data_IF_090457904310
#
_entry.id   IF_090457904310
#
_cell.length_a   1.000
_cell.length_b   1.000
_cell.length_c   1.000
_cell.angle_alpha   90.00
_cell.angle_beta   90.00
_cell.angle_gamma   90.00
#
_symmetry.space_group_name_H-M   'P 1'
#
loop_
_entity.id
_entity.type
_entity.pdbx_description
1 polymer ?
#
# COMPACT_ATOMS: atom_id res chain seq x y z
N UNK A 1 17.57 2.96 -5.16
CA UNK A 1 16.94 3.05 -3.89
C UNK A 1 15.48 2.45 -3.77
N UNK A 2 15.53 1.88 -2.43
CA UNK A 2 14.83 1.20 -1.70
C UNK A 2 13.42 1.78 -1.71
N UNK A 3 12.81 1.16 -2.19
CA UNK A 3 11.46 1.11 -1.74
C UNK A 3 11.01 0.71 -0.58
N UNK A 4 10.47 0.78 0.57
CA UNK A 4 9.84 0.02 1.64
C UNK A 4 9.30 -0.89 1.22
N UNK A 5 9.34 -2.23 0.93
CA UNK A 5 8.42 -3.36 0.32
C UNK A 5 7.55 -3.45 1.31
N UNK A 6 5.73 -3.42 0.81
CA UNK A 6 4.91 -3.37 1.54
C UNK A 6 4.97 -4.32 2.96
N UNK A 7 5.33 -5.75 2.62
CA UNK A 7 5.45 -6.50 3.85
C UNK A 7 6.37 -5.77 5.16
N UNK A 8 7.12 -5.41 4.99
CA UNK A 8 8.03 -4.45 6.13
C UNK A 8 7.26 -3.55 6.78
N UNK A 9 6.21 -2.38 5.38
CA UNK A 9 5.52 -1.83 5.71
C UNK A 9 4.41 -2.25 6.87
N UNK A 10 3.93 -3.73 6.15
CA UNK A 10 3.09 -3.98 7.18
C UNK A 10 3.49 -4.33 8.41
N UNK A 11 4.52 -4.86 8.69
CA UNK A 11 5.33 -5.16 10.34
C UNK A 11 5.40 -4.33 11.13
N UNK A 12 6.05 -3.06 9.83
CA UNK A 12 6.30 -1.86 10.85
C UNK A 12 5.25 -1.02 11.99
N UNK A 13 3.86 -0.77 10.97
CA UNK A 13 2.85 -0.77 11.51
C UNK A 13 2.08 -1.60 12.58
N UNK A 14 2.60 -3.15 12.54
CA UNK A 14 2.16 -3.91 13.58
C UNK A 14 2.74 -3.91 14.49
N UNK A 15 4.26 -3.53 14.52
CA UNK A 15 4.95 -3.52 15.44
C UNK A 15 4.37 -1.86 16.46
N UNK A 16 4.24 -0.87 15.73
CA UNK A 16 4.22 0.27 16.10
C UNK A 16 2.64 0.39 16.83
N UNK A 17 1.99 -0.69 16.63
CA UNK A 17 0.64 -0.66 17.30
C UNK A 17 0.70 -1.91 18.85
N UNK A 18 1.79 -2.30 18.92
CA UNK A 18 2.53 -3.59 19.52
C UNK A 18 1.61 -4.69 19.31
N UNK A 19 0.86 -4.85 18.56
CA UNK A 19 0.33 -6.33 18.33
C UNK A 19 1.64 -7.35 17.70
N UNK A 20 1.45 -8.84 17.94
CA UNK A 20 1.77 -10.13 17.72
C UNK A 20 1.49 -10.28 16.35
N UNK A 21 2.26 -11.03 15.46
CA UNK A 21 1.37 -12.29 14.54
C UNK A 21 0.38 -12.39 14.28
N UNK A 22 -0.05 -13.15 15.44
CA UNK A 22 -1.25 -14.09 15.71
C UNK A 22 -2.13 -13.09 16.02
N UNK A 23 -2.18 -11.91 16.49
CA UNK A 23 -3.61 -10.91 16.46
C UNK A 23 -3.45 -10.58 15.46
N UNK A 24 -2.79 -9.86 14.44
CA UNK A 24 -2.91 -9.49 12.91
C UNK A 24 -3.74 -10.83 11.74
N UNK A 25 -2.98 -12.08 12.11
CA UNK A 25 -3.90 -13.13 11.37
C UNK A 25 -5.25 -13.35 11.85
N UNK A 26 -5.70 -13.12 13.23
CA UNK A 26 -6.96 -13.40 13.78
C UNK A 26 -8.11 -11.99 12.98
N UNK A 27 -7.50 -10.86 12.76
CA UNK A 27 -8.23 -9.79 13.31
C UNK A 27 -8.43 -9.21 11.04
N UNK A 28 -7.04 -9.87 10.73
CA UNK A 28 -7.30 -9.77 9.03
C UNK A 28 -7.81 -11.33 8.62
N UNK A 29 -8.33 -11.95 9.15
CA UNK A 29 -8.56 -13.45 8.56
C UNK A 29 -7.84 -14.18 7.50
N UNK A 30 -6.42 -14.16 7.85
CA UNK A 30 -5.48 -14.84 7.10
C UNK A 30 -4.96 -15.75 7.93
N UNK A 31 -4.12 -16.62 7.19
CA UNK A 31 -3.25 -17.65 7.62
C UNK A 31 -1.78 -17.43 8.13
N UNK A 32 -1.41 -18.03 9.18
CA UNK A 32 0.10 -17.97 9.40
C UNK A 32 1.22 -17.50 8.22
N UNK A 33 0.81 -18.74 7.86
CA UNK A 33 1.89 -18.60 5.94
C UNK A 33 1.58 -17.60 5.34
N UNK A 34 0.44 -17.23 5.13
CA UNK A 34 0.18 -15.91 4.41
C UNK A 34 0.78 -14.40 5.23
N UNK A 35 0.86 -14.20 6.41
CA UNK A 35 1.35 -13.24 7.03
C UNK A 35 2.69 -13.65 7.08
N UNK A 36 3.20 -14.54 7.04
CA UNK A 36 4.55 -14.61 7.65
C UNK A 36 5.30 -14.35 6.06
N UNK A 37 4.76 -14.67 4.61
CA UNK A 37 5.25 -14.99 3.34
C UNK A 37 5.05 -13.07 2.89
N UNK A 38 4.04 -12.57 3.41
CA UNK A 38 4.31 -11.29 3.25
C UNK A 38 5.29 -10.24 4.03
N UNK A 39 5.20 -10.32 5.25
CA UNK A 39 5.79 -9.52 6.08
C UNK A 39 7.40 -9.67 5.67
N UNK A 40 7.80 -11.09 5.39
CA UNK A 40 9.53 -11.52 4.97
C UNK A 40 9.55 -11.07 3.80
N UNK A 41 8.35 -10.00 3.06
CA UNK A 41 8.99 -9.57 1.21
C UNK A 41 8.59 -10.52 0.56
N UNK A 42 8.58 -11.74 0.54
CA UNK A 42 8.48 -13.25 -0.07
C UNK A 42 7.73 -13.43 -0.86
N UNK A 43 6.47 -12.53 -0.63
CA UNK A 43 4.94 -12.39 -1.28
C UNK A 43 4.04 -11.20 -1.52
N UNK A 44 4.14 -10.18 -2.48
CA UNK A 44 3.18 -9.46 -2.47
C UNK A 44 1.85 -9.75 -2.30
N UNK A 45 1.27 -9.32 -1.21
CA UNK A 45 -0.65 -9.18 -1.04
C UNK A 45 -1.62 -8.66 -2.05
N UNK A 46 -2.31 -9.50 -2.30
CA UNK A 46 -3.21 -9.39 -3.61
C UNK A 46 -4.13 -7.35 -2.74
N UNK A 47 -4.75 -7.10 -3.52
CA UNK A 47 -5.82 -5.68 -3.31
C UNK A 47 -6.59 -6.73 -2.18
N UNK A 48 -7.68 -7.53 -1.91
CA UNK A 48 -8.31 -8.01 -0.99
C UNK A 48 -7.51 -8.51 0.28
N UNK A 49 -6.20 -8.99 0.21
CA UNK A 49 -5.82 -9.27 1.38
C UNK A 49 -5.06 -8.09 1.91
N UNK A 50 -4.59 -7.13 1.47
CA UNK A 50 -4.26 -6.02 1.59
C UNK A 50 -5.23 -4.95 2.17
N UNK A 51 -6.41 -4.73 2.06
CA UNK A 51 -7.58 -4.53 2.62
C UNK A 51 -7.79 -4.88 3.86
N UNK A 52 -7.66 -6.11 4.07
CA UNK A 52 -7.73 -6.72 5.25
C UNK A 52 -6.82 -6.34 6.25
N UNK A 53 -5.73 -6.43 5.63
CA UNK A 53 -4.72 -6.21 6.90
C UNK A 53 -4.59 -4.68 7.41
N UNK A 54 -5.07 -3.85 6.28
CA UNK A 54 -5.25 -2.35 6.56
C UNK A 54 -6.21 -2.40 7.78
N UNK A 55 -7.44 -3.00 7.30
CA UNK A 55 -8.69 -3.18 8.46
C UNK A 55 -8.28 -3.07 9.39
N UNK A 56 -7.48 -4.51 9.62
CA UNK A 56 -7.21 -5.15 10.70
C UNK A 56 -6.11 -4.71 11.44
N UNK A 57 -5.27 -3.36 10.97
CA UNK A 57 -4.80 -2.42 11.58
C UNK A 57 -5.46 -0.90 11.98
N UNK A 58 -6.61 -1.27 11.65
CA UNK A 58 -7.30 0.65 11.65
C UNK A 58 -6.35 1.62 10.97
N UNK A 59 -6.02 0.99 9.73
CA UNK A 59 -5.42 2.28 9.05
C UNK A 59 -6.12 2.04 7.62
N UNK A 60 -6.63 3.05 6.86
CA UNK A 60 -7.19 3.27 5.56
C UNK A 60 -6.62 2.94 4.69
N UNK A 61 -7.21 2.36 3.55
CA UNK A 61 -5.81 2.02 2.74
C UNK A 61 -5.67 3.32 2.01
N UNK A 62 -5.61 4.58 1.85
CA UNK A 62 -5.06 5.64 1.25
C UNK A 62 -3.95 6.15 2.56
N UNK A 63 -4.17 6.17 3.37
CA UNK A 63 -3.46 6.04 4.80
C UNK A 63 -2.07 5.15 4.71
N UNK A 64 -2.22 3.90 3.89
CA UNK A 64 -1.42 3.15 4.01
C UNK A 64 -0.69 3.00 2.55
N UNK A 65 -1.06 3.83 1.67
CA UNK A 65 0.00 4.04 0.36
C UNK A 65 0.68 5.28 0.52
N UNK A 66 -0.01 6.34 1.09
CA UNK A 66 0.51 7.16 1.45
C UNK A 66 1.67 7.44 2.63
N UNK A 67 1.94 6.24 3.52
CA UNK A 67 3.13 5.38 4.29
C UNK A 67 3.86 5.07 3.32
N UNK A 68 3.69 4.37 2.04
CA UNK A 68 4.85 3.66 1.17
C UNK A 68 5.22 5.14 0.61
N UNK A 69 4.27 6.12 0.19
CA UNK A 69 4.91 7.21 -0.06
C UNK A 69 6.06 8.04 0.39
N UNK A 70 5.48 7.94 1.79
CA UNK A 70 6.49 8.80 2.29
C UNK A 70 8.17 8.49 2.40
N UNK A 71 8.73 7.67 1.87
CA UNK A 71 10.20 7.71 1.21
C UNK A 71 10.46 7.82 -0.52
N UNK A 72 9.36 8.48 -1.42
CA UNK A 72 9.67 9.02 -2.22
C UNK A 72 9.84 10.39 -2.47
N UNK A 73 11.00 10.62 -3.02
CA UNK A 73 10.70 12.34 -3.35
C UNK A 73 9.98 12.46 -4.58
N UNK A 74 9.05 13.05 -5.12
CA UNK A 74 8.52 13.96 -5.97
C UNK A 74 8.65 13.38 -7.12
N UNK A 75 7.03 13.06 -8.05
CA UNK A 75 6.72 13.20 -9.06
C UNK A 75 5.22 12.91 -9.57
N UNK A 76 4.17 13.58 -8.68
CA UNK A 76 2.78 13.62 -9.10
C UNK A 76 2.09 15.15 -9.18
N UNK A 77 2.60 15.79 -9.89
CA UNK A 77 1.80 16.92 -10.19
C UNK A 77 0.75 16.00 -11.51
N UNK A 78 -0.36 16.04 -11.76
CA UNK A 78 -0.95 16.15 -13.07
C UNK A 78 -1.37 17.23 -13.73
N UNK A 79 -0.18 17.21 -14.55
CA UNK A 79 0.03 18.13 -15.71
C UNK A 79 -1.78 18.00 -16.47
N UNK A 80 -2.36 18.40 -16.23
CA UNK A 80 -3.29 18.93 -16.74
C UNK A 80 -2.86 20.28 -17.79
N UNK A 81 -2.07 19.98 -18.54
CA UNK A 81 -1.77 21.45 -19.60
C UNK A 81 -2.18 20.56 -20.93
N UNK A 82 -1.91 19.29 -21.48
CA UNK A 82 -1.95 18.83 -22.44
C UNK A 82 -3.43 18.86 -23.19
N UNK A 83 -3.98 20.24 -23.43
CA UNK A 83 -5.26 20.32 -23.75
C UNK A 83 -4.71 21.43 -25.61
N UNK A 84 -5.20 19.90 -26.36
CA UNK A 84 -5.07 20.72 -27.75
C UNK A 84 -5.70 19.47 -28.35
N UNK A 85 -6.83 19.76 -28.90
CA UNK A 85 -8.15 19.09 -29.41
C UNK A 85 -7.27 19.98 -30.86
N UNK A 86 -6.81 18.72 -32.08
CA UNK A 86 -6.50 19.36 -33.52
C UNK A 86 -7.80 19.87 -34.08
N UNK A 87 -7.49 21.25 -34.69
CA UNK A 87 -8.03 21.40 -35.98
C UNK A 87 -9.54 21.28 -36.38
N UNK A 88 -10.35 22.28 -36.05
CA UNK A 88 -11.87 22.50 -36.53
C UNK A 88 -11.21 23.32 -37.91
N UNK A 89 -10.64 22.83 -39.19
CA UNK A 89 -10.42 23.46 -40.17
C UNK A 89 -11.75 24.23 -41.06
N UNK A 90 -12.46 25.26 -40.99
CA UNK A 90 -13.14 25.72 -41.62
C UNK A 90 -12.85 26.16 -43.49
N UNK A 91 -13.40 25.71 -43.84
CA UNK A 91 -13.24 25.72 -45.46
C UNK A 91 -14.26 25.17 -46.15
#
# INVERSE_FOLDING_TARGET
>A
MEQLPIGQAIKALRLAQNMTQEELIERADLSRSQLYYIESGKRTPRLPTMQSICSALSVSFLEFVLYLDQYSPTSCTPNISSMEAPGATIG
#
